data_IF_084366074326
#
_entry.id   IF_084366074326
#
_cell.length_a   1.000
_cell.length_b   1.000
_cell.length_c   1.000
_cell.angle_alpha   90.00
_cell.angle_beta   90.00
_cell.angle_gamma   90.00
#
_symmetry.space_group_name_H-M   'P 1'
#
loop_
_entity.id
_entity.type
_entity.pdbx_description
1 polymer ?
#
# COMPACT_ATOMS: atom_id res chain seq x y z
N UNK A 1 28.03 -7.55 -67.84
CA UNK A 1 26.59 -8.31 -66.64
C UNK A 1 27.23 -8.49 -65.56
N UNK A 2 26.16 -8.49 -64.61
CA UNK A 2 26.58 -8.99 -63.30
C UNK A 2 25.62 -7.94 -62.32
N UNK A 3 25.62 -6.83 -62.58
CA UNK A 3 24.92 -6.11 -61.43
C UNK A 3 23.27 -6.30 -61.02
N UNK A 4 22.76 -6.90 -61.58
CA UNK A 4 21.46 -8.10 -61.42
C UNK A 4 21.51 -8.72 -60.65
N UNK A 5 22.34 -10.03 -61.10
CA UNK A 5 22.55 -11.00 -59.84
C UNK A 5 22.99 -10.50 -58.77
N UNK A 6 23.77 -9.81 -58.05
CA UNK A 6 23.99 -9.62 -57.27
C UNK A 6 23.45 -8.67 -56.06
N UNK A 7 22.23 -8.13 -56.47
CA UNK A 7 20.98 -6.86 -56.19
C UNK A 7 19.84 -8.68 -55.83
N UNK A 8 19.83 -9.78 -56.55
CA UNK A 8 18.70 -10.27 -56.12
C UNK A 8 19.49 -11.47 -55.05
N UNK A 9 21.10 -11.60 -55.12
CA UNK A 9 21.24 -12.47 -53.97
C UNK A 9 21.17 -11.49 -52.28
N UNK A 10 21.72 -10.31 -52.58
CA UNK A 10 21.36 -9.45 -50.99
C UNK A 10 20.03 -9.35 -51.06
N UNK A 11 19.02 -9.57 -51.49
CA UNK A 11 17.39 -9.41 -51.26
C UNK A 11 17.52 -10.62 -50.36
N UNK A 12 17.59 -12.01 -51.34
CA UNK A 12 17.46 -13.03 -50.97
C UNK A 12 18.51 -13.21 -49.41
N UNK A 13 19.22 -13.15 -49.48
CA UNK A 13 20.38 -13.48 -47.97
C UNK A 13 19.36 -11.99 -47.00
N UNK A 14 19.09 -10.56 -47.21
CA UNK A 14 18.30 -10.30 -46.27
C UNK A 14 17.04 -11.05 -46.04
N UNK A 15 15.97 -11.57 -46.57
CA UNK A 15 14.84 -11.99 -46.79
C UNK A 15 14.90 -12.98 -45.81
N UNK A 16 16.58 -13.94 -45.98
CA UNK A 16 16.80 -14.86 -44.59
C UNK A 16 16.74 -14.77 -43.59
N UNK A 17 17.76 -13.36 -43.90
CA UNK A 17 18.36 -13.31 -42.01
C UNK A 17 16.94 -12.54 -41.39
N UNK A 18 16.13 -11.50 -42.28
CA UNK A 18 14.56 -11.50 -41.32
C UNK A 18 13.61 -12.69 -40.91
N UNK A 19 13.93 -13.93 -41.82
CA UNK A 19 12.87 -14.86 -41.31
C UNK A 19 13.61 -15.42 -40.22
N UNK A 20 14.75 -15.94 -40.25
CA UNK A 20 15.70 -16.44 -38.74
C UNK A 20 15.22 -15.30 -37.82
N UNK A 21 15.37 -13.53 -37.97
CA UNK A 21 15.45 -13.19 -37.04
C UNK A 21 13.59 -13.44 -35.97
N UNK A 22 13.03 -13.26 -37.23
CA UNK A 22 11.75 -13.16 -36.73
C UNK A 22 11.56 -14.14 -35.96
N UNK A 23 12.24 -15.53 -36.30
CA UNK A 23 12.15 -17.15 -35.16
C UNK A 23 12.47 -16.94 -33.87
N UNK A 24 13.51 -16.15 -34.16
CA UNK A 24 14.35 -16.22 -33.03
C UNK A 24 13.92 -14.83 -31.78
N UNK A 25 13.07 -14.32 -31.60
CA UNK A 25 12.11 -13.49 -30.93
C UNK A 25 11.81 -14.60 -29.68
N UNK A 26 12.12 -14.52 -28.54
CA UNK A 26 11.84 -14.81 -26.84
C UNK A 26 9.95 -14.31 -27.75
N UNK A 27 8.98 -15.24 -27.54
CA UNK A 27 7.95 -14.54 -27.14
C UNK A 27 8.23 -14.00 -25.36
N UNK A 28 7.70 -12.54 -25.35
CA UNK A 28 7.51 -11.75 -24.33
C UNK A 28 6.05 -12.27 -23.55
N UNK A 29 6.10 -13.30 -22.96
CA UNK A 29 5.02 -14.00 -22.32
C UNK A 29 4.82 -12.86 -21.04
N UNK A 30 3.58 -12.02 -21.59
CA UNK A 30 3.36 -11.13 -20.59
C UNK A 30 2.68 -12.03 -19.79
N UNK A 31 2.58 -12.00 -18.52
CA UNK A 31 2.25 -13.09 -17.18
C UNK A 31 0.85 -12.56 -17.42
N UNK A 32 -0.12 -12.81 -17.74
CA UNK A 32 -1.52 -12.58 -17.31
C UNK A 32 -1.62 -11.85 -16.01
N UNK A 33 -2.10 -10.79 -15.75
CA UNK A 33 -2.07 -9.92 -14.15
C UNK A 33 -3.20 -10.72 -13.61
N UNK A 34 -3.55 -11.47 -12.73
CA UNK A 34 -4.60 -11.28 -11.71
C UNK A 34 -5.89 -10.58 -11.79
N UNK A 35 -6.83 -10.35 -12.45
CA UNK A 35 -8.11 -9.29 -12.36
C UNK A 35 -8.51 -9.30 -11.20
N UNK A 36 -8.52 -8.19 -10.84
CA UNK A 36 -9.06 -7.29 -9.60
C UNK A 36 -9.94 -7.86 -9.06
N UNK A 37 -11.26 -8.25 -9.60
CA UNK A 37 -11.90 -9.21 -9.14
C UNK A 37 -11.91 -10.77 -8.63
N UNK A 38 -10.17 -10.80 -9.15
CA UNK A 38 -10.23 -12.31 -8.30
C UNK A 38 -10.34 -12.33 -6.84
N UNK A 39 -10.36 -11.62 -6.41
CA UNK A 39 -9.79 -10.95 -5.09
C UNK A 39 -11.11 -10.02 -4.69
N UNK A 40 -12.03 -10.16 -4.97
CA UNK A 40 -13.18 -9.77 -4.44
C UNK A 40 -14.04 -9.92 -3.40
N UNK A 41 -14.12 -11.24 -3.63
CA UNK A 41 -14.62 -12.29 -2.26
C UNK A 41 -13.44 -11.84 -0.69
N UNK A 42 -12.08 -11.65 -1.24
CA UNK A 42 -11.32 -11.37 -0.20
C UNK A 42 -10.93 -9.99 0.93
N UNK A 43 -11.51 -11.04 1.88
CA UNK A 43 -11.72 -9.73 3.61
C UNK A 43 -10.51 -9.64 4.46
N UNK A 44 -9.54 -8.51 4.68
CA UNK A 44 -8.88 -8.46 5.42
C UNK A 44 -8.84 -8.76 6.62
N UNK A 45 -8.22 -9.70 7.31
CA UNK A 45 -8.33 -10.18 8.70
C UNK A 45 -7.15 -9.56 9.32
N UNK A 46 -6.90 -9.73 11.03
CA UNK A 46 -5.65 -9.31 11.95
C UNK A 46 -5.42 -10.69 11.64
N UNK A 47 -3.80 -11.04 11.76
CA UNK A 47 -3.27 -12.36 12.04
C UNK A 47 -2.88 -12.20 13.56
N UNK A 48 -2.80 -11.51 14.04
CA UNK A 48 -2.08 -10.69 15.39
C UNK A 48 -1.30 -10.11 15.64
N UNK A 49 -0.56 -9.71 16.82
CA UNK A 49 -1.14 -10.33 18.39
C UNK A 49 -2.70 -9.17 18.16
N UNK A 50 -3.35 -9.40 19.04
CA UNK A 50 -4.86 -7.97 19.28
C UNK A 50 -3.76 -7.12 20.18
N UNK A 51 -3.99 -5.85 19.64
CA UNK A 51 -3.03 -5.00 20.54
C UNK A 51 -2.04 -4.40 20.40
N UNK A 52 -0.97 -5.05 19.65
CA UNK A 52 0.20 -4.66 19.35
C UNK A 52 0.93 -3.62 18.32
N UNK A 53 1.95 -3.19 18.49
CA UNK A 53 2.64 -1.99 18.34
C UNK A 53 2.71 -0.56 19.33
N UNK A 54 2.95 0.35 18.53
CA UNK A 54 3.74 1.68 19.45
C UNK A 54 2.43 2.51 19.20
N UNK A 55 1.78 2.56 20.56
CA UNK A 55 0.58 3.79 20.41
C UNK A 55 1.70 5.03 21.06
N UNK A 56 1.30 6.20 20.04
CA UNK A 56 2.20 7.32 20.70
C UNK A 56 1.54 8.63 20.51
N UNK A 57 0.01 8.57 20.88
CA UNK A 57 -0.64 9.41 21.38
C UNK A 57 -2.45 8.54 21.86
N UNK A 58 -3.01 9.31 22.56
CA UNK A 58 -3.71 9.13 23.01
C UNK A 58 -5.03 10.23 23.57
N UNK A 59 -6.19 9.82 23.38
CA UNK A 59 -7.73 11.29 23.27
C UNK A 59 -8.42 9.85 24.39
N UNK A 60 -9.30 10.48 25.61
CA UNK A 60 -10.57 9.60 26.20
C UNK A 60 -11.54 10.93 25.92
N UNK A 61 -12.90 10.43 26.48
CA UNK A 61 -14.09 10.91 26.83
C UNK A 61 -14.08 10.89 28.49
N UNK A 62 -13.73 12.28 28.98
CA UNK A 62 -14.17 12.55 30.22
C UNK A 62 -15.14 11.69 31.15
N UNK A 63 -16.37 11.78 30.18
CA UNK A 63 -17.64 11.49 30.72
C UNK A 63 -17.91 9.71 30.57
N UNK A 64 -17.51 9.67 29.66
CA UNK A 64 -17.67 8.17 29.57
C UNK A 64 -15.93 7.42 29.49
N UNK A 65 -15.75 7.07 30.08
CA UNK A 65 -14.25 5.99 29.95
C UNK A 65 -14.10 5.03 29.47
N UNK A 66 -15.20 4.67 29.02
CA UNK A 66 -15.20 2.96 28.06
C UNK A 66 -14.89 3.37 26.61
N UNK A 67 -14.97 4.93 26.32
CA UNK A 67 -14.48 5.80 25.11
C UNK A 67 -13.61 6.05 25.08
N UNK A 68 -12.29 5.59 24.42
CA UNK A 68 -11.14 6.10 24.01
C UNK A 68 -10.49 6.07 22.72
N UNK A 69 -9.65 6.82 22.36
CA UNK A 69 -8.79 6.56 20.88
C UNK A 69 -7.40 6.54 21.13
N UNK A 70 -6.37 6.17 20.48
CA UNK A 70 -5.21 5.96 20.18
C UNK A 70 -4.65 5.75 19.06
N UNK A 71 -3.50 6.85 18.94
CA UNK A 71 -2.96 6.94 17.47
C UNK A 71 -1.18 5.94 17.35
N UNK A 72 -1.09 5.16 16.41
CA UNK A 72 -0.01 4.55 16.94
C UNK A 72 0.83 5.35 15.33
N UNK A 73 2.26 4.51 16.01
CA UNK A 73 3.56 5.34 15.01
C UNK A 73 3.54 4.80 13.80
N UNK A 74 2.75 3.83 13.20
CA UNK A 74 2.53 3.62 11.61
C UNK A 74 1.72 2.37 11.72
N UNK A 75 0.35 2.66 12.34
CA UNK A 75 -0.98 2.30 12.67
C UNK A 75 -2.51 2.88 12.49
N UNK A 76 -2.38 4.02 12.35
CA UNK A 76 -3.30 4.96 11.91
C UNK A 76 -3.77 4.99 13.46
N UNK A 77 -5.41 5.30 13.64
CA UNK A 77 -6.12 5.98 14.61
C UNK A 77 -7.43 4.75 14.99
N UNK A 78 -7.14 4.37 16.32
CA UNK A 78 -8.38 3.22 16.66
C UNK A 78 -9.30 3.96 17.25
N UNK A 79 -9.85 3.19 17.37
CA UNK A 79 -11.33 3.36 19.24
C UNK A 79 -11.53 2.30 19.89
N UNK A 80 -11.69 2.24 20.75
CA UNK A 80 -12.35 1.63 21.61
C UNK A 80 -14.02 1.98 22.07
N UNK A 81 -14.57 1.48 22.56
CA UNK A 81 -16.22 1.71 23.22
C UNK A 81 -16.62 1.29 24.68
N UNK A 82 -15.60 0.00 24.56
CA UNK A 82 -16.07 -1.38 25.67
C UNK A 82 -14.47 -1.31 26.56
N UNK A 83 -13.91 -0.35 26.69
CA UNK A 83 -12.65 0.03 27.45
C UNK A 83 -11.65 -0.52 27.41
N UNK A 84 -11.45 -0.76 25.84
CA UNK A 84 -10.27 -1.42 25.37
C UNK A 84 -10.45 -2.85 24.90
N UNK A 85 -11.52 -3.51 25.55
CA UNK A 85 -11.61 -5.10 24.93
C UNK A 85 -11.91 -4.90 23.24
N UNK A 86 -12.44 -4.31 22.58
CA UNK A 86 -12.11 -4.44 21.22
C UNK A 86 -12.02 -2.88 20.60
N UNK A 87 -11.15 -2.97 19.35
CA UNK A 87 -10.55 -1.61 18.84
C UNK A 87 -10.99 -1.58 17.22
N UNK A 88 -11.87 -0.51 16.80
CA UNK A 88 -11.77 -0.39 15.72
C UNK A 88 -11.04 0.57 15.18
N UNK A 89 -10.65 0.20 13.25
CA UNK A 89 -9.52 1.27 12.84
C UNK A 89 -10.55 2.14 12.55
N UNK A 90 -10.24 3.57 12.64
CA UNK A 90 -10.60 4.56 11.56
C UNK A 90 -10.18 4.96 10.69
N UNK A 91 -8.32 4.85 10.26
CA UNK A 91 -7.76 5.45 9.43
C UNK A 91 -7.40 4.60 7.75
N UNK A 92 -8.22 3.31 8.29
CA UNK A 92 -8.16 2.49 7.01
C UNK A 92 -8.15 3.12 5.27
N UNK A 93 -8.59 5.10 5.37
CA UNK A 93 -8.78 5.39 3.95
C UNK A 93 -8.08 6.53 4.26
N UNK A 94 -6.73 6.76 5.14
CA UNK A 94 -6.37 7.45 4.92
C UNK A 94 -4.58 7.85 4.56
N UNK A 95 -4.36 9.03 4.40
CA UNK A 95 -2.67 9.19 3.06
C UNK A 95 -1.43 8.87 4.19
N UNK A 96 -1.99 8.65 6.01
CA UNK A 96 -0.60 8.77 6.29
C UNK A 96 -1.31 7.42 7.84
N UNK A 97 -0.19 6.79 7.85
CA UNK A 97 -0.69 5.81 9.17
C UNK A 97 0.21 6.38 10.32
N UNK A 98 1.11 7.24 10.29
CA UNK A 98 1.88 7.96 11.57
C UNK A 98 0.96 9.18 12.01
N UNK A 99 0.78 8.94 13.61
CA UNK A 99 0.15 9.64 14.42
C UNK A 99 0.99 10.58 15.37
N UNK A 100 1.34 11.35 15.13
CA UNK A 100 2.05 12.19 16.15
C UNK A 100 1.25 13.06 17.43
N UNK A 101 0.16 13.64 17.07
CA UNK A 101 -0.88 14.16 17.60
C UNK A 101 -2.30 13.68 18.01
N UNK A 102 -3.12 13.37 18.97
CA UNK A 102 -4.47 13.26 19.08
C UNK A 102 -5.07 13.77 20.40
N UNK A 103 -6.34 14.61 19.83
CA UNK A 103 -7.36 15.05 20.47
C UNK A 103 -9.06 15.44 20.21
N UNK A 104 -9.95 15.11 21.28
CA UNK A 104 -11.07 15.53 21.18
C UNK A 104 -11.61 17.09 20.98
N UNK A 105 -12.26 17.17 20.31
CA UNK A 105 -12.71 18.86 20.30
C UNK A 105 -13.57 18.96 21.58
N UNK A 106 -13.71 20.17 21.97
CA UNK A 106 -14.01 20.15 23.07
C UNK A 106 -15.79 20.60 23.18
N UNK A 107 -15.80 21.13 21.82
CA UNK A 107 -16.78 21.75 21.48
C UNK A 107 -17.95 20.18 21.06
N UNK A 108 -17.50 19.55 20.87
CA UNK A 108 -18.12 18.07 19.98
C UNK A 108 -17.13 16.88 20.51
N UNK A 109 -18.03 16.02 21.37
CA UNK A 109 -16.99 14.55 21.49
C UNK A 109 -17.34 13.97 20.51
N UNK A 110 -17.78 13.80 19.39
CA UNK A 110 -17.99 13.26 17.92
C UNK A 110 -16.79 13.33 17.04
N UNK A 111 -16.26 14.65 17.29
CA UNK A 111 -14.78 15.22 16.26
C UNK A 111 -13.67 15.32 17.36
N UNK A 112 -12.58 14.62 16.40
CA UNK A 112 -11.56 14.54 16.87
C UNK A 112 -10.58 15.26 15.71
N UNK A 113 -9.58 15.76 16.42
CA UNK A 113 -8.09 16.48 15.36
C UNK A 113 -7.04 15.14 15.96
N UNK A 114 -6.40 14.91 14.35
CA UNK A 114 -5.32 14.15 14.20
C UNK A 114 -4.35 14.81 13.25
N UNK A 115 -3.12 15.13 14.28
CA UNK A 115 -1.58 15.28 14.05
C UNK A 115 -0.58 14.15 13.12
N UNK A 116 -0.70 14.11 11.86
CA UNK A 116 0.21 12.90 11.07
C UNK A 116 1.25 13.39 11.26
N UNK A 117 1.94 12.50 11.32
CA UNK A 117 3.79 12.69 11.40
C UNK A 117 4.46 11.63 12.39
N UNK A 118 5.56 11.36 12.36
CA UNK A 118 6.16 10.36 13.03
C UNK A 118 7.14 11.33 14.40
N UNK A 119 6.81 10.26 15.53
CA UNK A 119 6.95 11.22 16.71
C UNK A 119 8.70 11.30 17.40
N UNK A 120 8.95 10.39 17.06
CA UNK A 120 10.91 10.44 16.95
C UNK A 120 11.39 9.91 15.33
N UNK A 121 12.56 10.29 15.08
CA UNK A 121 13.87 10.00 14.44
C UNK A 121 14.10 8.39 14.33
N UNK A 122 13.38 7.88 13.21
CA UNK A 122 13.51 5.99 13.10
C UNK A 122 15.12 6.04 12.85
N UNK A 123 15.79 5.20 13.52
CA UNK A 123 17.14 4.53 12.54
C UNK A 123 16.92 3.96 11.65
N UNK A 124 15.14 2.75 11.74
CA UNK A 124 15.27 1.64 10.98
C UNK A 124 14.31 2.02 9.82
N UNK A 125 14.29 3.40 9.37
CA UNK A 125 13.44 4.17 8.24
C UNK A 125 14.18 4.73 7.38
N UNK A 126 15.74 4.88 7.92
CA UNK A 126 17.06 5.99 7.02
C UNK A 126 16.89 5.88 5.58
N UNK A 127 16.94 4.47 5.06
CA UNK A 127 17.69 4.40 4.11
C UNK A 127 16.07 4.08 2.86
N UNK A 128 15.63 5.33 2.09
CA UNK A 128 15.32 5.61 0.91
C UNK A 128 16.40 5.51 -0.05
#
# INVERSE_FOLDING_TARGET
MNRFSTRISVIRSLLVAVVCLSSFLPAIRVLAAIPESSYADLDWRLVGPHRAGWATAVAGLPDDPATYYFGGADGGVWKTTDAGSTWQPLFDRQGSASIGALTIAPSNPEVIWVGTGQIHQRWDIVDG
#
